data_IF_041602668849
#
_entry.id   IF_041602668849
#
_cell.length_a   1.000
_cell.length_b   1.000
_cell.length_c   1.000
_cell.angle_alpha   90.00
_cell.angle_beta   90.00
_cell.angle_gamma   90.00
#
_symmetry.space_group_name_H-M   'P 1'
#
loop_
_entity.id
_entity.type
_entity.pdbx_description
1 polymer ?
#
# COMPACT_ATOMS: atom_id res chain seq x y z
N UNK A 1 15.12 -18.98 -10.02
CA UNK A 1 13.89 -18.35 -10.58
C UNK A 1 14.32 -17.09 -11.20
N UNK A 2 14.89 -16.36 -10.76
CA UNK A 2 15.48 -14.91 -11.54
C UNK A 2 15.71 -14.44 -12.82
N UNK A 3 16.65 -15.38 -12.86
CA UNK A 3 17.66 -15.86 -14.35
C UNK A 3 16.94 -16.63 -15.31
N UNK A 4 15.90 -17.07 -14.59
CA UNK A 4 14.77 -17.92 -15.58
C UNK A 4 13.33 -17.00 -16.45
N UNK A 5 13.28 -15.71 -15.53
CA UNK A 5 12.32 -15.18 -15.37
C UNK A 5 12.86 -13.66 -16.55
N UNK A 6 14.31 -13.46 -16.63
CA UNK A 6 15.19 -12.55 -17.51
C UNK A 6 14.46 -12.18 -18.89
N UNK A 7 14.74 -13.12 -19.82
CA UNK A 7 14.15 -13.05 -21.25
C UNK A 7 12.89 -12.79 -21.32
N UNK A 8 11.66 -12.55 -20.04
CA UNK A 8 10.13 -11.86 -20.32
C UNK A 8 10.40 -10.80 -19.53
N UNK A 9 11.62 -10.42 -18.86
CA UNK A 9 11.81 -9.45 -17.93
C UNK A 9 10.74 -7.45 -18.61
N UNK A 10 11.43 -7.48 -20.07
CA UNK A 10 10.64 -6.14 -20.66
C UNK A 10 8.90 -6.75 -20.90
N UNK A 11 8.50 -7.66 -21.08
CA UNK A 11 7.06 -7.79 -20.68
C UNK A 11 6.57 -8.06 -19.84
N UNK A 12 6.85 -8.52 -18.81
CA UNK A 12 6.76 -8.03 -17.31
C UNK A 12 6.81 -6.76 -16.97
N UNK A 13 7.85 -5.47 -17.08
CA UNK A 13 7.51 -4.75 -17.01
C UNK A 13 6.65 -3.89 -17.40
N UNK A 14 6.51 -4.23 -18.75
CA UNK A 14 5.06 -3.44 -19.60
C UNK A 14 3.29 -3.63 -18.63
N UNK A 15 3.67 -5.37 -18.48
CA UNK A 15 2.01 -5.50 -17.60
C UNK A 15 2.43 -4.69 -16.10
N UNK A 16 3.51 -4.56 -15.54
CA UNK A 16 3.42 -3.99 -14.28
C UNK A 16 3.39 -2.65 -14.27
N UNK A 17 4.21 -2.12 -15.00
CA UNK A 17 3.56 -0.22 -15.78
C UNK A 17 1.74 -0.34 -15.65
N UNK A 18 1.42 -1.54 -16.70
CA UNK A 18 -0.48 -0.85 -16.66
C UNK A 18 -1.13 -1.22 -15.25
N UNK A 19 -0.37 -2.57 -14.61
CA UNK A 19 -0.58 -3.00 -13.06
C UNK A 19 -0.62 -1.86 -12.29
N UNK A 20 0.76 -0.83 -12.02
CA UNK A 20 0.55 -0.03 -11.25
C UNK A 20 -0.12 1.66 -11.77
N UNK A 21 -1.05 1.59 -13.10
CA UNK A 21 -1.82 2.40 -13.45
C UNK A 21 -3.22 2.47 -13.22
N UNK A 22 -4.06 0.95 -13.72
CA UNK A 22 -5.13 0.58 -13.89
C UNK A 22 -5.22 -0.22 -12.80
N UNK A 23 -4.66 -0.88 -11.98
CA UNK A 23 -4.60 -1.66 -11.06
C UNK A 23 -5.19 -3.31 -11.03
N UNK A 24 -5.90 -4.09 -10.46
CA UNK A 24 -5.61 -5.14 -10.45
C UNK A 24 -6.89 -6.09 -10.98
N UNK A 25 -7.81 -5.17 -11.34
CA UNK A 25 -8.93 -5.39 -12.31
C UNK A 25 -9.54 -6.49 -13.78
N UNK A 26 -9.61 -7.60 -13.30
CA UNK A 26 -9.55 -8.20 -14.92
C UNK A 26 -9.74 -7.93 -15.93
N UNK A 27 -11.05 -7.34 -15.84
CA UNK A 27 -11.98 -6.60 -16.88
C UNK A 27 -11.26 -5.24 -17.54
N UNK A 28 -9.99 -4.93 -17.61
CA UNK A 28 -8.90 -4.10 -17.62
C UNK A 28 -8.02 -4.60 -18.63
N UNK A 29 -7.73 -5.95 -18.72
CA UNK A 29 -6.38 -6.71 -19.16
C UNK A 29 -6.40 -6.52 -20.65
N UNK A 30 -7.09 -6.68 -21.55
CA UNK A 30 -7.22 -6.46 -22.62
C UNK A 30 -7.93 -5.46 -23.34
N UNK A 31 -7.94 -3.84 -22.43
CA UNK A 31 -8.61 -2.88 -22.80
C UNK A 31 -7.22 -1.86 -22.89
N UNK A 32 -7.02 -1.44 -23.89
CA UNK A 32 -6.20 -0.40 -23.96
C UNK A 32 -6.31 1.28 -24.50
N UNK A 33 -7.95 1.34 -24.01
CA UNK A 33 -7.96 3.25 -23.74
C UNK A 33 -8.88 3.46 -22.47
N UNK A 34 -7.17 3.69 -22.23
CA UNK A 34 -7.21 4.77 -20.70
C UNK A 34 -8.30 5.49 -20.33
N UNK A 35 -9.26 6.21 -21.69
CA UNK A 35 -10.07 7.20 -21.37
C UNK A 35 -11.34 6.03 -20.60
N UNK A 36 -11.46 5.22 -21.56
CA UNK A 36 -12.84 4.15 -21.16
C UNK A 36 -12.21 3.36 -19.66
N UNK A 37 -11.43 3.35 -19.23
CA UNK A 37 -10.89 2.29 -18.19
C UNK A 37 -10.89 3.38 -16.92
N UNK A 38 -10.77 5.20 -17.25
CA UNK A 38 -11.28 5.68 -16.13
C UNK A 38 -12.53 5.72 -15.96
N UNK A 39 -13.28 6.35 -16.58
CA UNK A 39 -14.72 6.06 -16.28
C UNK A 39 -15.25 4.66 -16.19
N UNK A 40 -15.23 3.78 -16.26
CA UNK A 40 -15.42 3.08 -15.57
C UNK A 40 -14.51 2.31 -14.34
N UNK A 41 -13.99 2.74 -13.85
CA UNK A 41 -13.49 2.87 -12.87
C UNK A 41 -14.43 4.26 -11.63
N UNK A 42 -13.84 5.23 -12.17
CA UNK A 42 -15.12 6.18 -11.73
C UNK A 42 -16.52 5.18 -11.35
N UNK A 43 -17.02 5.06 -12.36
CA UNK A 43 -18.36 4.23 -11.96
C UNK A 43 -18.62 3.00 -11.05
N UNK A 44 -17.50 2.94 -11.16
CA UNK A 44 -17.03 1.57 -10.11
C UNK A 44 -17.01 2.03 -8.97
N UNK A 45 -16.42 3.58 -8.40
CA UNK A 45 -16.74 3.89 -7.07
C UNK A 45 -17.29 4.46 -6.77
N UNK A 46 -18.38 5.44 -7.98
CA UNK A 46 -19.45 5.36 -7.26
C UNK A 46 -20.74 4.49 -6.73
N UNK A 47 -20.47 3.10 -7.60
CA UNK A 47 -21.33 2.34 -7.77
C UNK A 47 -21.23 1.16 -5.93
N UNK A 48 -20.07 1.58 -5.87
CA UNK A 48 -19.16 1.09 -4.18
C UNK A 48 -20.18 1.68 -2.64
N UNK A 49 -19.82 2.85 -3.16
CA UNK A 49 -19.95 4.30 -2.55
C UNK A 49 -21.45 4.53 -2.56
N UNK A 50 -22.20 4.54 -3.49
CA UNK A 50 -23.84 5.27 -3.23
C UNK A 50 -24.19 3.76 -2.92
N UNK A 51 -24.13 2.71 -3.60
CA UNK A 51 -24.94 1.48 -3.72
C UNK A 51 -24.69 0.60 -2.39
N UNK A 52 -23.39 0.40 -2.38
CA UNK A 52 -23.26 -0.35 -1.17
C UNK A 52 -22.55 0.01 -0.19
N UNK A 53 -21.59 0.94 0.15
CA UNK A 53 -21.28 2.07 1.87
C UNK A 53 -22.71 2.42 1.83
N UNK A 54 -22.92 3.42 1.41
CA UNK A 54 -24.08 4.37 1.73
C UNK A 54 -25.40 3.81 2.05
N UNK A 55 -25.80 2.86 1.52
CA UNK A 55 -26.84 2.13 1.62
C UNK A 55 -26.57 1.36 2.88
N UNK A 56 -25.68 0.32 3.13
CA UNK A 56 -25.68 -0.47 3.85
C UNK A 56 -25.30 -0.08 5.18
N UNK A 57 -24.73 1.32 5.41
CA UNK A 57 -24.29 1.58 6.80
C UNK A 57 -25.53 2.53 6.64
N UNK A 58 -26.43 3.18 6.05
CA UNK A 58 -26.91 4.00 6.42
C UNK A 58 -26.38 5.56 6.28
N UNK A 59 -25.14 5.98 5.79
CA UNK A 59 -24.77 7.25 5.72
C UNK A 59 -25.39 8.25 5.00
N UNK A 60 -25.78 9.55 6.56
CA UNK A 60 -26.30 10.40 6.07
C UNK A 60 -25.81 11.66 5.42
N UNK A 61 -24.14 11.46 5.43
CA UNK A 61 -23.34 12.53 4.51
C UNK A 61 -22.85 11.73 3.77
N UNK A 62 -22.66 11.21 2.34
CA UNK A 62 -21.77 10.08 1.46
C UNK A 62 -21.17 11.26 0.63
N UNK A 63 -21.05 12.77 0.47
CA UNK A 63 -20.00 13.34 0.19
C UNK A 63 -18.71 13.41 1.37
N UNK A 64 -18.60 13.32 2.70
CA UNK A 64 -18.20 13.83 3.59
C UNK A 64 -17.49 12.51 3.41
N UNK A 65 -17.77 11.27 3.18
CA UNK A 65 -16.78 9.97 3.02
C UNK A 65 -16.23 10.11 1.56
N UNK A 66 -17.08 10.38 0.78
CA UNK A 66 -16.14 10.62 -0.45
C UNK A 66 -15.03 11.69 -0.23
N UNK A 67 -15.21 12.83 0.01
CA UNK A 67 -13.90 13.52 0.37
C UNK A 67 -12.71 13.31 1.90
N UNK A 68 -13.20 12.64 1.89
CA UNK A 68 -12.56 11.54 3.12
C UNK A 68 -11.66 10.75 2.15
N UNK A 69 -12.43 9.77 1.41
CA UNK A 69 -11.25 8.78 0.51
C UNK A 69 -10.76 9.03 -0.27
N UNK A 70 -10.79 10.48 -0.91
CA UNK A 70 -9.86 11.24 -1.92
C UNK A 70 -8.83 11.61 -0.82
N UNK A 71 -8.94 12.64 0.23
CA UNK A 71 -7.83 12.53 1.11
C UNK A 71 -7.12 11.22 1.38
N UNK A 72 -7.37 10.43 1.49
CA UNK A 72 -6.76 9.31 1.85
C UNK A 72 -5.99 8.57 0.86
N UNK A 73 -6.54 8.71 -0.07
CA UNK A 73 -6.06 8.10 -1.83
C UNK A 73 -4.87 8.70 -2.28
N UNK A 74 -5.05 10.43 -1.92
CA UNK A 74 -4.11 11.63 -2.38
C UNK A 74 -2.81 11.24 -1.14
N UNK A 75 -2.91 11.03 0.04
CA UNK A 75 -1.81 10.62 1.02
C UNK A 75 -1.81 9.03 1.39
N UNK A 76 -1.82 7.95 0.71
CA UNK A 76 -2.14 6.68 0.61
C UNK A 76 -0.85 6.14 1.28
N UNK A 77 -0.49 5.27 2.36
CA UNK A 77 0.56 5.55 3.00
C UNK A 77 1.57 6.67 4.08
N UNK A 78 0.65 7.49 3.87
CA UNK A 78 1.31 8.74 4.65
C UNK A 78 0.68 8.31 6.38
N UNK A 79 0.91 9.04 6.89
CA UNK A 79 0.08 9.44 8.61
C UNK A 79 -0.69 9.60 8.35
N UNK A 80 -1.94 9.06 9.02
CA UNK A 80 -2.82 9.46 9.32
C UNK A 80 -3.30 10.41 10.63
N UNK A 81 -3.26 11.70 10.41
CA UNK A 81 -3.77 12.24 11.39
C UNK A 81 -5.43 12.74 11.37
N UNK A 82 -5.99 11.59 12.63
CA UNK A 82 -7.69 11.71 13.11
C UNK A 82 -8.34 12.89 13.21
N UNK A 83 -7.29 13.65 14.41
CA UNK A 83 -8.04 14.86 14.30
C UNK A 83 -7.86 15.96 13.30
N UNK A 84 -6.82 15.83 12.92
CA UNK A 84 -6.82 17.15 11.59
C UNK A 84 -7.91 16.72 10.70
N UNK A 85 -7.53 15.50 10.47
CA UNK A 85 -8.93 15.10 9.22
C UNK A 85 -10.25 15.46 9.58
N UNK A 86 -10.28 15.03 11.12
CA UNK A 86 -12.25 15.41 11.64
C UNK A 86 -12.29 17.05 11.14
N UNK A 87 -11.68 17.54 12.00
CA UNK A 87 -11.78 19.08 11.85
C UNK A 87 -11.59 20.06 10.27
N UNK A 88 -11.00 19.27 9.34
CA UNK A 88 -10.83 19.43 7.88
C UNK A 88 -12.42 19.38 6.97
N UNK A 89 -12.73 18.18 7.82
CA UNK A 89 -14.08 17.46 7.09
C UNK A 89 -15.27 18.14 7.84
N UNK A 90 -15.05 18.98 9.16
CA UNK A 90 -16.23 19.51 9.94
C UNK A 90 -17.14 18.78 10.61
N UNK A 91 -16.55 17.10 10.72
CA UNK A 91 -17.11 16.18 11.84
C UNK A 91 -16.60 15.89 12.68
N UNK A 92 -17.59 15.18 13.54
CA UNK A 92 -17.16 14.78 14.96
C UNK A 92 -15.91 13.40 14.45
N UNK A 93 -15.18 13.03 15.40
CA UNK A 93 -13.80 11.84 15.43
C UNK A 93 -14.22 10.58 15.51
N UNK A 94 -15.09 10.67 16.15
CA UNK A 94 -16.56 9.52 16.50
C UNK A 94 -16.76 8.71 14.87
N UNK A 95 -17.35 9.67 14.44
CA UNK A 95 -17.89 9.56 13.04
C UNK A 95 -17.06 9.85 12.04
N UNK A 96 -15.53 10.21 11.86
CA UNK A 96 -14.42 9.91 11.35
C UNK A 96 -14.04 7.80 11.30
N UNK A 97 -14.18 7.74 12.78
CA UNK A 97 -13.53 6.45 12.29
C UNK A 97 -14.47 5.36 12.22
N UNK A 98 -15.93 5.51 12.38
CA UNK A 98 -16.92 5.13 11.75
C UNK A 98 -16.58 4.75 10.02
N UNK A 99 -16.71 6.00 9.54
CA UNK A 99 -15.73 6.41 8.06
C UNK A 99 -15.04 5.26 7.69
N UNK A 100 -13.73 5.51 8.40
CA UNK A 100 -12.43 4.47 8.00
C UNK A 100 -12.99 3.06 8.40
N UNK A 101 -13.61 2.77 9.45
CA UNK A 101 -14.33 0.91 9.21
C UNK A 101 -15.26 0.75 8.09
N UNK A 102 -16.25 1.48 7.76
CA UNK A 102 -16.87 0.80 6.38
C UNK A 102 -16.06 0.95 5.41
N UNK A 103 -15.37 1.94 5.36
CA UNK A 103 -13.88 1.92 3.92
C UNK A 103 -13.07 0.26 4.16
N UNK A 104 -12.76 0.32 5.43
CA UNK A 104 -11.93 -0.55 5.78
C UNK A 104 -12.83 -2.15 5.44
N UNK A 105 -14.17 -2.35 5.70
CA UNK A 105 -15.25 -3.23 5.47
C UNK A 105 -15.37 -3.60 3.89
N UNK A 106 -15.12 -2.31 3.42
CA UNK A 106 -15.46 -2.81 1.99
C UNK A 106 -14.50 -2.70 1.27
N UNK A 107 -13.21 -3.25 1.89
CA UNK A 107 -12.20 -3.70 1.31
C UNK A 107 -10.75 -2.24 0.16
N UNK A 108 -11.78 -1.00 0.43
CA UNK A 108 -11.27 0.11 -0.25
C UNK A 108 -9.94 0.56 0.32
N UNK A 109 -9.77 0.47 1.73
CA UNK A 109 -8.50 1.12 2.56
C UNK A 109 -8.05 -0.20 3.61
N UNK A 110 -6.78 -0.04 3.87
CA UNK A 110 -6.13 -1.34 5.51
C UNK A 110 -5.50 -0.24 6.27
N UNK A 111 -5.37 -0.41 7.52
CA UNK A 111 -4.34 0.18 8.17
C UNK A 111 -3.02 -0.45 9.01
N UNK A 112 -2.03 0.20 8.47
CA UNK A 112 -0.84 -0.21 9.56
C UNK A 112 -0.09 0.88 10.27
N UNK A 113 -0.13 -0.13 11.24
CA UNK A 113 0.19 0.30 12.98
C UNK A 113 1.39 -0.13 13.02
N UNK A 114 2.27 1.02 14.14
CA UNK A 114 3.11 1.10 14.81
C UNK A 114 4.31 0.17 14.97
N UNK A 115 5.29 -0.66 14.53
CA UNK A 115 5.12 -2.04 15.27
C UNK A 115 6.35 -1.83 16.34
N UNK A 116 5.44 -2.54 17.56
CA UNK A 116 6.20 -2.28 19.08
C UNK A 116 5.59 -3.43 19.75
N UNK A 117 6.05 -3.78 20.62
CA UNK A 117 5.60 -4.81 21.65
C UNK A 117 4.37 -4.40 22.92
N UNK A 118 4.62 -2.87 22.92
CA UNK A 118 3.54 -2.27 23.62
C UNK A 118 2.64 -1.77 22.99
N UNK A 119 1.48 -2.55 23.35
CA UNK A 119 0.46 -2.38 22.57
C UNK A 119 -0.02 -0.43 22.72
N UNK A 120 0.30 -0.43 24.34
CA UNK A 120 -0.06 1.57 24.74
C UNK A 120 0.86 2.03 23.60
N UNK A 121 2.19 2.02 23.08
CA UNK A 121 2.86 2.75 22.60
C UNK A 121 2.55 2.38 21.14
N UNK A 122 1.95 1.06 20.56
CA UNK A 122 0.82 1.47 19.40
C UNK A 122 -0.16 1.89 19.35
N UNK A 123 -1.07 2.07 20.21
CA UNK A 123 -2.00 2.91 20.10
C UNK A 123 -2.07 4.40 20.28
N UNK A 124 -0.47 4.85 20.90
CA UNK A 124 -0.64 6.21 20.59
C UNK A 124 0.22 7.25 19.55
N UNK A 125 0.69 5.77 18.60
CA UNK A 125 1.48 6.79 17.31
C UNK A 125 0.49 6.66 16.48
N UNK A 126 0.28 7.29 15.51
CA UNK A 126 -0.30 7.71 14.10
C UNK A 126 -0.62 6.35 13.33
N UNK A 127 -1.58 5.64 12.64
CA UNK A 127 -1.90 4.75 11.86
C UNK A 127 -1.34 5.06 10.62
N UNK A 128 -0.34 4.71 9.72
CA UNK A 128 -0.46 4.73 8.25
C UNK A 128 -2.19 4.08 7.45
N UNK A 129 -2.66 4.66 6.54
CA UNK A 129 -3.82 4.45 5.80
C UNK A 129 -3.34 4.16 4.15
N UNK A 130 -3.73 2.89 3.61
CA UNK A 130 -3.39 2.78 2.27
C UNK A 130 -5.00 2.19 1.78
N UNK A 131 -4.84 2.63 0.37
CA UNK A 131 -5.83 2.15 -0.57
C UNK A 131 -5.24 1.25 -0.92
N UNK A 132 -6.31 0.19 -1.41
CA UNK A 132 -5.91 -1.66 -1.45
C UNK A 132 -5.38 -1.87 -3.27
N UNK A 133 -6.30 -0.98 -3.75
CA UNK A 133 -6.17 -0.71 -5.55
C UNK A 133 -5.36 0.38 -5.94
N UNK A 134 -4.09 -0.01 -6.96
CA UNK A 134 -3.87 0.93 -7.81
C UNK A 134 -4.80 2.16 -8.30
N UNK A 135 -5.57 1.27 -8.92
CA UNK A 135 -6.51 1.87 -10.45
C UNK A 135 -7.71 2.74 -9.25
N UNK A 136 -8.01 1.86 -8.29
CA UNK A 136 -9.16 2.78 -7.16
C UNK A 136 -8.30 3.79 -7.09
N UNK A 137 -6.83 3.90 -6.59
CA UNK A 137 -6.25 5.39 -6.18
C UNK A 137 -6.32 6.13 -7.02
N UNK A 138 -5.59 5.79 -8.18
CA UNK A 138 -5.47 6.59 -9.09
C UNK A 138 -6.67 7.08 -10.00
N UNK A 139 -7.69 6.38 -10.05
CA UNK A 139 -9.17 6.69 -10.60
C UNK A 139 -10.14 8.07 -9.96
N UNK A 140 -9.53 7.86 -8.28
CA UNK A 140 -10.22 8.48 -7.39
C UNK A 140 -9.26 10.19 -7.57
N UNK A 141 -8.31 10.34 -7.45
CA UNK A 141 -7.18 11.07 -7.58
C UNK A 141 -7.01 11.85 -9.40
N UNK A 142 -7.27 10.86 -10.28
CA UNK A 142 -7.39 11.61 -11.58
C UNK A 142 -6.41 11.41 -12.37
N UNK A 143 -5.71 10.30 -11.94
CA UNK A 143 -3.94 9.86 -12.63
C UNK A 143 -3.80 8.49 -12.68
N UNK A 144 -4.97 8.20 -13.75
CA UNK A 144 -4.89 6.76 -15.12
C UNK A 144 -4.32 7.12 -16.20
N UNK A 145 -3.02 7.83 -16.33
CA UNK A 145 -2.30 7.47 -17.68
C UNK A 145 -1.31 7.65 -17.64
N UNK A 146 -0.13 7.78 -18.46
CA UNK A 146 0.93 7.76 -18.80
C UNK A 146 1.69 8.31 -17.83
N UNK A 147 1.09 9.49 -17.46
CA UNK A 147 2.08 10.36 -16.82
C UNK A 147 1.87 10.39 -15.38
N UNK A 148 1.81 9.38 -14.21
CA UNK A 148 1.75 8.34 -13.25
C UNK A 148 3.32 7.87 -13.18
N UNK A 149 3.49 6.81 -14.48
CA UNK A 149 4.61 6.50 -14.28
C UNK A 149 6.09 7.27 -14.85
N UNK A 150 6.12 8.51 -15.09
CA UNK A 150 6.72 10.08 -15.27
C UNK A 150 7.06 10.51 -14.11
N UNK A 151 6.21 10.40 -13.26
CA UNK A 151 5.96 11.21 -11.80
C UNK A 151 6.75 10.31 -10.57
N UNK A 152 7.90 10.40 -10.60
CA UNK A 152 8.76 9.61 -9.57
C UNK A 152 8.05 9.50 -8.01
N UNK A 153 7.40 10.41 -7.38
CA UNK A 153 7.15 10.53 -5.98
C UNK A 153 5.88 10.13 -6.13
N UNK A 154 4.75 10.10 -6.82
CA UNK A 154 3.28 9.35 -7.04
C UNK A 154 4.29 7.67 -7.59
N UNK A 155 4.52 7.51 -8.26
CA UNK A 155 5.02 6.10 -8.62
C UNK A 155 5.42 5.94 -7.36
N UNK A 156 6.17 6.03 -6.37
CA UNK A 156 6.30 5.54 -5.46
C UNK A 156 5.30 5.34 -4.39
N UNK A 157 4.58 6.51 -3.90
CA UNK A 157 3.15 5.97 -3.11
C UNK A 157 2.47 4.59 -4.04
N UNK A 158 2.05 4.67 -5.16
CA UNK A 158 1.40 3.56 -6.00
C UNK A 158 2.26 1.98 -5.74
N UNK A 159 3.59 2.46 -5.68
CA UNK A 159 4.46 0.77 -5.53
C UNK A 159 4.06 0.57 -4.14
N UNK A 160 4.28 1.54 -3.39
CA UNK A 160 4.09 1.40 -1.72
C UNK A 160 3.07 0.66 -1.18
N UNK A 161 1.97 1.33 -1.91
CA UNK A 161 0.19 0.75 -1.77
C UNK A 161 0.43 -0.82 -2.03
N UNK A 162 0.63 -1.22 -3.33
CA UNK A 162 0.84 -2.15 -4.25
C UNK A 162 1.56 -3.16 -3.48
N UNK A 163 2.84 -2.78 -2.74
CA UNK A 163 3.19 -3.78 -1.96
C UNK A 163 3.09 -4.14 -0.71
N UNK A 164 2.34 -2.81 -0.07
CA UNK A 164 1.26 -3.53 0.90
C UNK A 164 0.08 -4.34 0.52
N UNK A 165 -0.55 -4.01 -0.19
CA UNK A 165 -1.71 -5.00 -0.54
C UNK A 165 -0.97 -6.41 -1.03
N UNK A 166 -0.10 -7.03 -1.61
CA UNK A 166 0.83 -7.98 -1.72
C UNK A 166 1.21 -8.47 -0.72
N UNK A 167 1.71 -7.79 0.92
CA UNK A 167 1.93 -8.56 1.52
C UNK A 167 0.97 -8.77 2.91
N UNK A 168 -0.27 -8.58 2.72
CA UNK A 168 -1.59 -8.95 2.98
C UNK A 168 -1.82 -10.30 2.96
N UNK A 169 -1.96 -10.13 1.52
CA UNK A 169 -2.04 -11.58 0.81
C UNK A 169 -1.11 -12.68 0.93
N UNK A 170 -0.28 -12.29 0.91
CA UNK A 170 1.42 -13.37 1.24
C UNK A 170 1.17 -13.73 2.95
N UNK A 171 0.95 -12.58 3.71
CA UNK A 171 0.48 -13.23 5.05
C UNK A 171 -0.86 -14.06 5.39
N UNK A 172 -1.91 -13.35 4.93
CA UNK A 172 -3.24 -14.34 4.99
C UNK A 172 -2.78 -15.82 4.65
N UNK A 173 -1.88 -16.05 3.69
CA UNK A 173 -1.93 -17.44 3.06
C UNK A 173 -0.75 -18.11 4.04
N UNK A 174 0.22 -17.17 4.37
CA UNK A 174 1.41 -17.79 5.46
C UNK A 174 0.72 -18.40 6.74
N UNK A 175 -0.41 -17.80 7.30
CA UNK A 175 -0.69 -17.88 8.64
C UNK A 175 -1.77 -18.48 8.60
N UNK A 176 -2.72 -18.61 8.12
CA UNK A 176 -4.31 -18.79 7.80
C UNK A 176 -5.16 -17.86 8.73
N UNK A 177 -4.71 -16.83 9.25
CA UNK A 177 -5.61 -16.00 10.67
C UNK A 177 -6.81 -15.12 10.20
N UNK A 178 -7.08 -14.29 11.23
CA UNK A 178 -8.33 -13.73 10.40
C UNK A 178 -7.89 -12.53 10.18
N UNK A 179 -6.80 -11.85 10.56
CA UNK A 179 -6.46 -10.49 9.94
C UNK A 179 -5.12 -10.27 9.94
N UNK A 180 -4.19 -10.16 9.05
CA UNK A 180 -2.69 -9.97 8.75
C UNK A 180 -2.53 -8.66 9.23
N UNK A 181 -1.87 -8.84 10.03
CA UNK A 181 -1.85 -7.31 10.61
C UNK A 181 0.26 -6.85 10.30
N UNK A 182 0.49 -5.68 8.86
CA UNK A 182 1.15 -5.53 8.73
C UNK A 182 1.74 -3.93 9.16
N UNK A 183 3.35 -3.94 9.98
CA UNK A 183 3.06 -2.45 10.84
C UNK A 183 4.15 -2.10 9.60
N UNK A 184 4.31 -0.96 10.31
CA UNK A 184 5.68 -0.33 10.13
C UNK A 184 6.33 0.49 11.25
N UNK A 185 7.65 1.01 11.00
CA UNK A 185 8.85 0.72 12.22
C UNK A 185 9.33 2.14 12.11
N UNK A 186 9.35 3.11 13.02
CA UNK A 186 9.97 4.62 12.66
C UNK A 186 10.94 4.86 14.46
N UNK A 187 12.27 4.91 13.77
CA UNK A 187 13.61 5.19 15.20
C UNK A 187 13.61 6.41 14.54
N UNK A 188 15.21 6.81 14.19
CA UNK A 188 16.13 8.14 13.30
C UNK A 188 14.99 8.15 12.27
N UNK A 189 14.59 7.18 11.50
CA UNK A 189 14.41 6.49 10.31
C UNK A 189 13.54 5.64 10.28
N UNK A 190 12.70 5.86 9.28
CA UNK A 190 11.09 5.14 9.40
C UNK A 190 11.40 3.59 7.97
N UNK A 191 11.17 2.47 8.29
CA UNK A 191 10.96 1.07 7.16
C UNK A 191 9.58 1.37 7.22
N UNK A 192 9.14 1.01 5.77
CA UNK A 192 7.95 0.94 5.64
C UNK A 192 6.98 0.33 6.21
N UNK A 193 7.66 -1.18 5.97
CA UNK A 193 7.06 -2.53 6.78
C UNK A 193 7.38 -3.04 7.17
N UNK A 194 7.06 -3.66 8.45
CA UNK A 194 7.12 -5.13 9.29
C UNK A 194 6.07 -6.31 8.89
N UNK A 195 6.70 -6.79 8.61
CA UNK A 195 5.96 -8.26 8.30
C UNK A 195 6.04 -9.48 9.45
N UNK A 196 5.29 -9.53 10.46
CA UNK A 196 5.54 -10.33 11.10
C UNK A 196 4.95 -11.69 11.27
N UNK A 197 6.26 -12.77 11.14
CA UNK A 197 5.74 -14.04 10.63
C UNK A 197 5.98 -15.30 11.73
N UNK A 198 5.50 -16.07 12.25
CA UNK A 198 5.36 -16.38 13.27
C UNK A 198 6.42 -16.04 14.28
N UNK A 199 5.95 -14.92 15.01
CA UNK A 199 6.64 -13.92 15.61
C UNK A 199 8.07 -13.33 15.82
N UNK A 200 8.76 -14.12 14.47
CA UNK A 200 9.56 -12.91 14.27
C UNK A 200 9.17 -11.67 12.93
N UNK A 201 10.49 -10.42 13.31
CA UNK A 201 9.48 -9.64 12.55
C UNK A 201 10.55 -9.64 11.38
N UNK A 202 10.39 -9.24 10.02
CA UNK A 202 11.03 -9.12 8.76
C UNK A 202 10.35 -7.43 8.27
N UNK A 203 11.64 -6.84 8.48
CA UNK A 203 11.68 -4.91 7.82
C UNK A 203 11.60 -5.24 6.68
N UNK A 204 10.88 -4.84 5.45
CA UNK A 204 10.65 -4.61 4.31
C UNK A 204 10.85 -3.11 4.16
N UNK A 205 11.17 -2.68 3.29
CA UNK A 205 11.90 -1.72 2.67
C UNK A 205 11.42 -0.81 1.12
N UNK A 206 10.45 -0.23 0.78
CA UNK A 206 10.40 -0.05 -0.68
C UNK A 206 11.08 1.12 -1.59
N UNK A 207 11.83 0.93 -2.31
CA UNK A 207 13.08 1.83 -3.09
C UNK A 207 12.93 1.45 -4.14
N UNK A 208 11.64 1.66 -4.85
CA UNK A 208 11.53 1.86 -6.66
C UNK A 208 12.33 3.03 -7.24
N UNK A 209 13.33 3.33 -7.08
CA UNK A 209 14.26 4.04 -8.14
C UNK A 209 15.71 3.13 -8.39
N UNK A 210 16.49 4.02 -9.04
CA UNK A 210 17.54 3.57 -9.58
C UNK A 210 18.79 3.80 -8.76
N UNK A 211 18.64 4.01 -7.66
CA UNK A 211 19.68 3.41 -6.70
C UNK A 211 19.16 3.87 -5.08
N UNK A 212 20.11 2.95 -4.63
CA UNK A 212 19.52 2.48 -3.30
C UNK A 212 20.69 3.74 -2.10
N UNK A 213 20.09 4.70 -1.52
CA UNK A 213 21.12 5.10 -0.43
C UNK A 213 21.51 3.98 0.49
N UNK A 214 22.96 4.91 1.27
CA UNK A 214 23.18 3.87 2.43
C UNK A 214 22.67 3.61 3.66
N UNK A 215 21.77 4.52 4.07
CA UNK A 215 21.29 5.57 4.94
C UNK A 215 20.00 4.00 5.40
N UNK A 216 19.63 3.73 4.44
CA UNK A 216 18.37 2.80 4.03
C UNK A 216 19.06 1.71 4.77
N UNK A 217 20.17 0.67 3.93
CA UNK A 217 20.31 -0.19 4.56
C UNK A 217 20.95 -0.40 6.48
N UNK A 218 21.25 0.80 6.26
CA UNK A 218 21.82 1.09 7.95
C UNK A 218 20.46 1.00 9.00
N UNK A 219 19.49 1.53 8.59
CA UNK A 219 18.00 1.62 9.04
C UNK A 219 17.41 0.02 9.36
N UNK A 220 17.47 -0.73 8.43
CA UNK A 220 17.78 -2.50 8.33
C UNK A 220 18.10 -2.93 9.00
N UNK A 221 19.66 -2.58 8.75
CA UNK A 221 20.40 -3.34 9.88
C UNK A 221 20.35 -3.30 11.62
N UNK A 222 19.94 -1.93 11.82
CA UNK A 222 19.55 -1.49 13.13
C UNK A 222 18.46 -2.21 13.60
N UNK A 223 17.40 -1.94 12.87
CA UNK A 223 16.14 -3.12 13.06
C UNK A 223 16.63 -4.40 13.48
N UNK A 224 17.24 -5.26 12.30
CA UNK A 224 17.83 -6.63 12.50
C UNK A 224 18.30 -6.46 13.88
N UNK A 225 19.33 -5.57 14.51
CA UNK A 225 20.07 -5.97 15.35
C UNK A 225 19.12 -5.86 16.76
N UNK A 226 18.44 -5.06 16.54
CA UNK A 226 17.25 -4.62 17.88
C UNK A 226 16.22 -5.72 18.06
N UNK A 227 16.09 -6.03 16.89
CA UNK A 227 14.29 -7.04 16.84
C UNK A 227 14.65 -8.77 16.95
N UNK A 228 15.68 -9.17 17.06
CA UNK A 228 16.18 -10.26 16.70
C UNK A 228 15.56 -10.78 15.14
N UNK A 229 15.43 -10.26 14.34
CA UNK A 229 14.54 -10.41 12.78
C UNK A 229 16.09 -11.00 12.10
N UNK A 230 15.83 -12.30 11.10
CA UNK A 230 16.37 -12.98 10.58
C UNK A 230 16.89 -12.27 9.88
N UNK A 231 16.52 -11.84 8.59
CA UNK A 231 17.00 -11.01 7.75
C UNK A 231 16.14 -9.65 6.92
N UNK A 232 16.38 -8.64 5.91
CA UNK A 232 15.36 -7.73 6.11
C UNK A 232 15.53 -7.44 4.17
N UNK A 233 14.31 -7.26 3.73
CA UNK A 233 13.86 -7.00 2.30
C UNK A 233 13.97 -5.36 2.02
N UNK A 234 14.40 -5.78 0.57
CA UNK A 234 14.86 -3.80 -0.57
C UNK A 234 14.21 -4.45 -1.64
N UNK A 235 12.70 -3.80 -1.34
CA UNK A 235 11.91 -3.95 -2.86
C UNK A 235 12.79 -3.10 -3.56
N UNK A 236 13.22 -3.26 -4.57
CA UNK A 236 13.97 -2.31 -5.90
C UNK A 236 12.99 -1.85 -7.01
N UNK A 237 13.38 -1.09 -7.90
CA UNK A 237 12.96 -1.40 -9.08
C UNK A 237 13.71 -2.17 -10.17
N UNK A 238 14.94 -2.04 -9.83
CA UNK A 238 15.32 -3.61 -10.87
C UNK A 238 16.27 -4.37 -10.41
N UNK A 239 17.45 -3.99 -8.82
CA UNK A 239 18.27 -4.58 -8.37
C UNK A 239 18.04 -6.05 -7.87
N UNK A 240 18.62 -7.03 -8.21
CA UNK A 240 18.73 -8.34 -7.20
C UNK A 240 20.18 -8.60 -6.60
N UNK A 241 19.92 -8.64 -5.17
CA UNK A 241 21.14 -8.82 -4.57
C UNK A 241 21.27 -9.00 -3.09
N UNK A 242 22.32 -10.05 -2.60
CA UNK A 242 21.95 -10.63 -1.29
C UNK A 242 23.25 -9.98 -0.50
N UNK A 243 23.27 -9.40 0.08
CA UNK A 243 24.44 -8.94 1.41
C UNK A 243 24.02 -8.94 2.57
N UNK A 244 25.09 -9.78 3.09
CA UNK A 244 24.81 -9.93 4.78
C UNK A 244 23.49 -11.06 4.76
N UNK A 245 22.54 -10.10 5.51
CA UNK A 245 21.06 -10.45 6.14
C UNK A 245 19.81 -9.37 5.17
N UNK A 246 20.25 -8.87 3.91
CA UNK A 246 19.31 -7.59 3.64
C UNK A 246 19.37 -8.63 1.89
N UNK A 247 18.26 -8.81 1.63
CA UNK A 247 18.12 -9.11 0.36
C UNK A 247 17.17 -8.10 -0.62
N UNK A 248 18.01 -7.51 -1.73
CA UNK A 248 17.18 -6.73 -2.87
C UNK A 248 16.69 -7.59 -3.45
N UNK A 249 15.24 -7.08 -4.16
CA UNK A 249 14.30 -8.01 -4.97
C UNK A 249 14.05 -6.89 -5.28
N UNK A 250 13.90 -7.15 -6.80
CA UNK A 250 13.18 -5.89 -8.11
C UNK A 250 11.43 -6.43 -7.85
N UNK A 251 10.39 -5.85 -7.49
CA UNK A 251 9.20 -5.41 -7.26
C UNK A 251 8.74 -6.31 -8.35
N UNK A 252 8.81 -6.35 -9.72
CA UNK A 252 8.37 -7.44 -10.43
C UNK A 252 8.80 -8.91 -9.98
N UNK A 253 9.61 -9.22 -9.25
CA UNK A 253 9.98 -10.66 -9.21
C UNK A 253 9.30 -11.23 -7.50
N UNK A 254 9.17 -9.35 -6.73
CA UNK A 254 8.22 -9.64 -5.67
C UNK A 254 7.12 -9.78 -5.68
N UNK A 255 6.13 -9.35 -6.79
CA UNK A 255 4.76 -9.25 -6.90
C UNK A 255 4.65 -10.87 -7.44
N UNK A 256 5.23 -11.59 -8.13
CA UNK A 256 5.19 -13.03 -8.83
C UNK A 256 5.44 -14.29 -7.76
N UNK A 257 5.71 -13.68 -6.39
CA UNK A 257 5.57 -14.96 -5.45
C UNK A 257 5.02 -14.83 -4.52
N UNK A 258 4.49 -13.66 -4.35
CA UNK A 258 3.38 -12.94 -3.39
C UNK A 258 2.08 -13.78 -3.40
#
# INVERSE_FOLDING_TARGET
>A
FVGFLTPLKEKIEIELNKYLTIGGYPEFLDEKDYSKISESIRDKIKLIFFKDIVRYFRIRNPEVLEDLFKIISKDSGGNFNLAKTADLLDIQRPTLRDYLKYLTKAYLIQSSQFFSSSRKKRIRKQEKIYVLDAGIRNGVIDYLDDTLIKDESELGTVVEGVIFDHLIRLKFNLEKGPEPEIFYWKDKKEIDFILQVKRKPIPIESKYRKKISGDVYESIDSFLSENDAPFGIIITKNDFKIKNKIIEIPLWVFLLIV
#
